data_IF_891703060930
#
_entry.id   IF_891703060930
#
_cell.length_a   1.000
_cell.length_b   1.000
_cell.length_c   1.000
_cell.angle_alpha   90.00
_cell.angle_beta   90.00
_cell.angle_gamma   90.00
#
_symmetry.space_group_name_H-M   'P 1'
#
loop_
_entity.id
_entity.type
_entity.pdbx_description
1 polymer ?
#
# COMPACT_ATOMS: atom_id res chain seq x y z
N UNK A 1 -23.53 -52.79 -39.38
CA UNK A 1 -22.93 -53.03 -37.77
C UNK A 1 -21.63 -52.44 -37.38
N UNK A 2 -20.27 -53.09 -38.25
CA UNK A 2 -19.03 -52.88 -37.88
C UNK A 2 -18.73 -51.14 -38.24
N UNK A 3 -19.38 -50.32 -39.37
CA UNK A 3 -19.51 -49.21 -39.53
C UNK A 3 -19.97 -47.89 -38.17
N UNK A 4 -21.36 -48.55 -37.73
CA UNK A 4 -21.72 -47.77 -36.85
C UNK A 4 -20.96 -47.83 -34.84
N UNK A 5 -20.44 -48.63 -35.06
CA UNK A 5 -19.44 -49.03 -33.80
C UNK A 5 -18.45 -48.71 -33.79
N UNK A 6 -17.30 -47.99 -34.42
CA UNK A 6 -16.59 -47.63 -34.96
C UNK A 6 -16.92 -46.27 -35.36
N UNK A 7 -17.83 -45.38 -35.52
CA UNK A 7 -18.07 -44.01 -35.49
C UNK A 7 -18.35 -43.38 -34.10
N UNK A 8 -19.64 -44.67 -33.39
CA UNK A 8 -19.69 -44.21 -31.71
C UNK A 8 -18.27 -44.65 -30.92
N UNK A 9 -17.33 -45.79 -31.25
CA UNK A 9 -16.10 -45.21 -30.71
C UNK A 9 -15.04 -44.20 -30.59
N UNK A 10 -15.42 -43.77 -32.40
CA UNK A 10 -14.37 -41.93 -32.10
C UNK A 10 -15.45 -40.92 -31.55
N UNK A 11 -16.56 -40.85 -31.97
CA UNK A 11 -17.28 -39.70 -31.09
C UNK A 11 -16.81 -39.88 -29.43
N UNK A 12 -16.84 -41.54 -29.15
CA UNK A 12 -16.94 -41.37 -27.73
C UNK A 12 -15.20 -40.80 -27.09
N UNK A 13 -14.44 -41.24 -27.96
CA UNK A 13 -12.67 -41.03 -28.00
C UNK A 13 -12.19 -39.44 -28.14
N UNK A 14 -13.35 -38.47 -29.02
CA UNK A 14 -13.32 -37.04 -29.04
C UNK A 14 -13.90 -36.50 -28.06
N UNK A 15 -15.08 -37.15 -27.81
CA UNK A 15 -15.87 -36.01 -26.14
C UNK A 15 -15.26 -36.25 -25.54
N UNK A 16 -14.58 -37.90 -25.17
CA UNK A 16 -13.66 -37.61 -23.89
C UNK A 16 -12.02 -36.97 -23.83
N UNK A 17 -11.94 -36.87 -25.02
CA UNK A 17 -10.54 -35.85 -25.10
C UNK A 17 -10.49 -34.59 -25.00
N UNK A 18 -12.03 -34.44 -25.66
CA UNK A 18 -12.54 -32.55 -25.51
C UNK A 18 -12.71 -32.12 -23.75
N UNK A 19 -13.40 -33.01 -23.44
CA UNK A 19 -13.35 -33.27 -22.25
C UNK A 19 -12.30 -33.27 -21.05
N UNK A 20 -11.21 -33.55 -21.15
CA UNK A 20 -10.11 -34.08 -20.57
C UNK A 20 -9.42 -32.41 -20.93
N UNK A 21 -9.51 -31.73 -21.86
CA UNK A 21 -9.01 -30.71 -22.37
C UNK A 21 -9.69 -29.44 -21.36
N UNK A 22 -10.70 -29.48 -21.58
CA UNK A 22 -11.79 -28.40 -20.50
C UNK A 22 -11.43 -28.97 -19.11
N UNK A 23 -11.11 -29.94 -18.81
CA UNK A 23 -11.27 -30.43 -17.02
C UNK A 23 -9.96 -29.86 -16.92
N UNK A 24 -9.07 -30.20 -17.64
CA UNK A 24 -7.57 -29.31 -17.47
C UNK A 24 -7.11 -27.50 -17.56
N UNK A 25 -8.05 -27.50 -18.59
CA UNK A 25 -7.79 -26.04 -18.43
C UNK A 25 -8.95 -25.30 -17.13
N UNK A 26 -9.95 -25.67 -16.94
CA UNK A 26 -10.82 -25.09 -15.96
C UNK A 26 -10.16 -25.28 -14.36
N UNK A 27 -9.41 -26.76 -14.30
CA UNK A 27 -8.60 -27.01 -13.04
C UNK A 27 -7.37 -25.88 -12.94
N UNK A 28 -7.11 -25.61 -14.05
CA UNK A 28 -5.58 -24.61 -14.07
C UNK A 28 -6.11 -23.37 -13.60
N UNK A 29 -6.91 -22.74 -14.37
CA UNK A 29 -7.78 -21.60 -14.42
C UNK A 29 -8.57 -21.36 -12.99
N UNK A 30 -8.88 -22.24 -12.31
CA UNK A 30 -9.59 -22.55 -10.79
C UNK A 30 -8.45 -22.20 -9.81
N UNK A 31 -7.06 -23.33 -9.83
CA UNK A 31 -6.11 -23.36 -9.12
C UNK A 31 -5.03 -21.87 -8.98
N UNK A 32 -5.10 -21.11 -10.36
CA UNK A 32 -4.00 -20.12 -10.49
C UNK A 32 -4.02 -19.17 -9.31
N UNK A 33 -5.37 -18.56 -9.46
CA UNK A 33 -5.81 -17.54 -8.18
C UNK A 33 -5.40 -18.04 -6.99
N UNK A 34 -5.59 -19.05 -6.40
CA UNK A 34 -5.28 -19.90 -4.76
C UNK A 34 -3.89 -19.75 -4.61
N UNK A 35 -3.07 -19.95 -5.39
CA UNK A 35 -1.66 -20.21 -5.52
C UNK A 35 -1.07 -18.74 -5.34
N UNK A 36 -1.21 -18.01 -6.87
CA UNK A 36 -1.11 -16.77 -6.24
C UNK A 36 -1.02 -15.87 -4.58
N UNK A 37 -2.73 -16.50 -4.61
CA UNK A 37 -2.81 -15.59 -3.07
C UNK A 37 -1.83 -16.59 -2.06
N UNK A 38 -1.72 -17.65 -1.90
CA UNK A 38 -0.44 -18.38 -1.20
C UNK A 38 0.58 -18.21 -1.58
N UNK A 39 1.44 -17.85 -2.80
CA UNK A 39 2.36 -17.39 -2.40
C UNK A 39 2.62 -16.03 -2.04
N UNK A 40 1.89 -15.45 -2.21
CA UNK A 40 1.47 -13.61 -1.87
C UNK A 40 2.07 -13.83 -0.16
N UNK A 41 0.61 -14.64 0.34
CA UNK A 41 1.25 -15.14 1.87
C UNK A 41 2.38 -15.35 2.61
N UNK A 42 3.01 -16.24 1.78
CA UNK A 42 4.61 -16.69 2.32
C UNK A 42 5.15 -15.56 1.92
N UNK A 43 5.18 -14.88 1.06
CA UNK A 43 6.07 -14.10 1.13
C UNK A 43 5.98 -12.46 2.10
N UNK A 44 4.62 -12.35 2.57
CA UNK A 44 4.20 -11.63 3.11
C UNK A 44 4.46 -11.96 4.84
N UNK A 45 4.98 -13.10 5.14
CA UNK A 45 5.03 -13.82 6.42
C UNK A 45 6.77 -13.77 6.26
N UNK A 46 7.49 -13.80 5.18
CA UNK A 46 8.55 -13.99 5.14
C UNK A 46 9.36 -12.17 5.41
N UNK A 47 8.88 -11.51 4.51
CA UNK A 47 8.99 -10.22 4.74
C UNK A 47 8.96 -9.13 5.65
N UNK A 48 7.96 -9.59 6.51
CA UNK A 48 7.56 -9.06 7.67
C UNK A 48 8.57 -9.68 9.01
N UNK A 49 8.73 -11.44 8.82
CA UNK A 49 9.61 -11.74 9.99
C UNK A 49 11.23 -10.77 9.74
N UNK A 50 11.48 -10.51 7.93
CA UNK A 50 12.81 -9.62 7.87
C UNK A 50 13.03 -8.22 8.54
N UNK A 51 11.84 -7.96 8.48
CA UNK A 51 11.28 -6.41 8.63
C UNK A 51 11.74 -5.96 10.26
N UNK A 52 11.30 -7.22 11.44
CA UNK A 52 11.08 -7.43 12.38
C UNK A 52 12.37 -7.87 13.18
N UNK A 53 13.27 -8.77 12.49
CA UNK A 53 14.44 -9.01 12.64
C UNK A 53 15.50 -8.08 12.97
N UNK A 54 15.51 -7.42 12.00
CA UNK A 54 16.41 -6.42 11.85
C UNK A 54 16.98 -5.59 13.41
N UNK A 55 15.18 -4.37 13.74
CA UNK A 55 15.09 -3.51 14.87
C UNK A 55 15.39 -4.34 15.95
N UNK A 56 14.28 -6.07 16.46
CA UNK A 56 15.34 -7.02 17.22
C UNK A 56 16.79 -6.67 17.46
N UNK A 57 17.64 -7.19 16.54
CA UNK A 57 18.65 -7.31 16.68
C UNK A 57 19.30 -6.66 17.41
N UNK A 58 19.41 -4.94 16.99
CA UNK A 58 19.81 -3.82 17.25
C UNK A 58 19.48 -3.56 19.04
N UNK A 59 18.43 -4.25 19.22
CA UNK A 59 17.94 -3.38 20.71
C UNK A 59 18.76 -4.67 21.08
N UNK A 60 18.70 -5.55 20.77
CA UNK A 60 19.72 -7.34 21.98
C UNK A 60 20.82 -6.46 21.85
N UNK A 61 21.39 -6.21 20.84
CA UNK A 61 22.93 -6.01 20.71
C UNK A 61 23.46 -4.62 21.56
N UNK A 62 21.93 -3.44 21.35
CA UNK A 62 22.77 -2.12 22.34
C UNK A 62 22.15 -2.67 24.11
N UNK A 63 21.50 -3.76 24.23
CA UNK A 63 21.33 -3.95 25.74
C UNK A 63 22.35 -4.29 26.15
N UNK A 64 23.17 -5.74 25.15
CA UNK A 64 24.09 -6.30 26.03
C UNK A 64 25.49 -5.47 26.33
N UNK A 65 25.58 -4.43 25.23
CA UNK A 65 26.47 -3.34 25.32
C UNK A 65 26.48 -2.13 26.54
N UNK A 66 25.11 -2.50 26.99
CA UNK A 66 24.61 -1.41 28.19
C UNK A 66 25.29 -2.31 29.52
N UNK A 67 25.71 -3.04 29.47
CA UNK A 67 25.81 -4.71 30.48
C UNK A 67 27.70 -4.07 30.19
N UNK A 68 28.12 -3.90 29.84
CA UNK A 68 29.60 -3.93 29.94
C UNK A 68 29.65 -2.92 30.58
N UNK A 69 30.91 -2.92 31.67
CA UNK A 69 31.63 -1.88 32.36
C UNK A 69 32.39 -0.70 31.52
N UNK A 70 33.07 -0.86 30.72
CA UNK A 70 33.64 -0.02 29.69
C UNK A 70 33.09 1.22 29.16
N UNK A 71 31.84 1.31 29.04
CA UNK A 71 31.08 2.15 28.40
C UNK A 71 30.77 3.45 28.85
N UNK A 72 30.97 4.34 29.18
CA UNK A 72 30.66 6.05 29.84
C UNK A 72 29.16 6.55 29.60
N UNK A 73 28.61 7.13 30.43
CA UNK A 73 27.68 7.81 30.50
C UNK A 73 26.93 8.25 29.32
N UNK A 74 27.79 8.73 28.10
CA UNK A 74 27.16 8.99 27.28
C UNK A 74 27.00 8.42 26.07
N UNK A 75 27.91 7.74 26.10
CA UNK A 75 27.82 6.02 25.15
C UNK A 75 26.33 5.10 25.64
N UNK A 76 26.22 5.02 27.15
CA UNK A 76 25.14 4.51 27.49
C UNK A 76 24.05 5.13 26.99
N UNK A 77 23.69 6.31 26.88
CA UNK A 77 22.76 7.24 26.93
C UNK A 77 22.37 6.85 25.16
N UNK A 78 23.47 7.17 24.44
CA UNK A 78 23.12 6.46 22.89
C UNK A 78 22.85 5.20 22.62
N UNK A 79 23.18 4.12 23.56
CA UNK A 79 22.69 2.78 23.73
C UNK A 79 20.88 2.71 24.03
N UNK A 80 20.75 3.40 24.85
CA UNK A 80 19.16 3.58 25.22
C UNK A 80 18.51 4.21 23.95
N UNK A 81 18.66 5.56 23.49
CA UNK A 81 18.02 6.21 22.69
C UNK A 81 17.75 5.51 21.34
N UNK A 82 18.96 4.33 21.26
CA UNK A 82 18.49 3.22 19.72
C UNK A 82 17.57 2.25 20.02
N UNK A 83 17.74 1.93 21.16
CA UNK A 83 17.09 1.07 22.28
C UNK A 83 15.28 1.48 21.71
N UNK A 84 15.13 2.74 22.22
CA UNK A 84 14.14 3.68 21.93
C UNK A 84 13.33 3.88 20.74
N UNK A 85 14.54 3.88 20.00
CA UNK A 85 14.22 4.72 18.54
C UNK A 85 13.67 2.96 17.64
N UNK A 86 14.52 2.19 17.93
CA UNK A 86 14.09 0.70 17.49
C UNK A 86 12.58 0.40 17.90
N UNK A 87 12.16 0.35 18.78
CA UNK A 87 11.42 0.28 19.61
C UNK A 87 9.78 0.99 18.97
N UNK A 88 10.12 1.57 19.08
CA UNK A 88 9.09 2.83 18.53
C UNK A 88 9.15 2.16 16.84
N UNK A 89 10.05 1.84 16.08
CA UNK A 89 9.57 1.22 14.60
C UNK A 89 8.99 0.18 14.74
N UNK A 90 9.69 -0.78 15.45
CA UNK A 90 8.41 -1.96 15.95
C UNK A 90 7.35 -1.95 16.17
N UNK A 91 6.73 -0.86 16.79
CA UNK A 91 5.50 -0.91 16.81
C UNK A 91 4.78 -0.56 15.75
N UNK A 92 5.30 0.70 14.70
CA UNK A 92 4.69 1.12 13.70
C UNK A 92 4.92 0.15 12.46
N UNK A 93 5.52 -1.00 12.64
CA UNK A 93 5.53 -2.14 11.61
C UNK A 93 4.45 -2.98 12.22
N UNK A 94 4.38 -3.14 13.14
CA UNK A 94 3.05 -4.13 14.25
C UNK A 94 1.98 -3.61 13.78
N UNK A 95 1.58 -2.56 14.12
CA UNK A 95 0.48 -1.61 13.87
C UNK A 95 0.38 -1.58 12.45
N UNK A 96 0.97 -1.30 11.47
CA UNK A 96 1.02 -1.47 10.00
C UNK A 96 0.71 -2.71 9.33
N UNK A 97 1.05 -3.78 10.15
CA UNK A 97 1.14 -4.94 9.87
C UNK A 97 -0.81 -5.75 10.02
N UNK A 98 -1.32 -5.21 11.57
CA UNK A 98 -2.28 -5.42 12.32
C UNK A 98 -3.54 -4.72 11.40
N UNK A 99 -3.27 -3.39 10.43
CA UNK A 99 -3.87 -2.88 9.79
C UNK A 99 -4.08 -3.13 8.45
N UNK A 100 -3.22 -4.01 7.83
CA UNK A 100 -2.81 -4.66 6.50
C UNK A 100 -3.92 -6.04 6.88
N UNK A 101 -3.64 -6.57 7.63
CA UNK A 101 -4.58 -7.87 8.17
C UNK A 101 -6.27 -7.60 8.46
N UNK A 102 -6.64 -6.11 8.75
CA UNK A 102 -7.57 -6.19 8.97
C UNK A 102 -8.42 -5.61 8.11
N UNK A 103 -7.82 -5.18 6.90
CA UNK A 103 -8.16 -4.45 5.70
C UNK A 103 -8.41 -5.69 5.04
N UNK A 104 -7.38 -6.52 4.75
CA UNK A 104 -7.21 -7.74 4.13
C UNK A 104 -8.35 -8.79 4.16
N UNK A 105 -8.85 -9.11 5.67
CA UNK A 105 -9.63 -10.20 6.22
C UNK A 105 -11.86 -9.73 5.99
N UNK A 106 -11.78 -9.18 4.86
CA UNK A 106 -12.75 -8.49 4.56
C UNK A 106 -13.79 -7.71 5.31
N UNK A 107 -13.20 -7.02 5.98
CA UNK A 107 -13.70 -5.73 6.81
C UNK A 107 -14.99 -6.18 6.98
N UNK A 108 -15.44 -6.82 8.04
CA UNK A 108 -16.40 -7.51 8.69
C UNK A 108 -17.22 -6.35 9.44
N UNK A 109 -16.07 -5.02 9.82
CA UNK A 109 -16.22 -4.26 10.48
C UNK A 109 -16.33 -2.70 9.57
N UNK A 110 -16.30 -2.24 8.20
CA UNK A 110 -16.20 -1.35 7.42
C UNK A 110 -18.05 -0.90 7.00
N UNK A 111 -18.07 0.25 7.81
CA UNK A 111 -19.20 0.62 7.72
C UNK A 111 -19.64 1.79 6.81
N UNK A 112 -20.54 1.24 5.71
CA UNK A 112 -20.26 2.05 4.14
C UNK A 112 -21.53 2.84 4.63
N UNK A 113 -20.74 4.38 4.62
CA UNK A 113 -22.38 5.23 4.48
C UNK A 113 -22.05 6.34 3.46
N UNK A 114 -22.66 7.36 2.76
CA UNK A 114 -22.39 8.17 2.41
C UNK A 114 -22.17 9.20 3.24
N UNK A 115 -20.40 9.63 2.93
CA UNK A 115 -19.99 10.66 2.93
C UNK A 115 -19.28 11.86 1.78
N UNK A 116 -19.46 12.95 2.80
CA UNK A 116 -18.63 14.03 1.63
C UNK A 116 -17.06 13.61 1.29
N UNK A 117 -16.99 13.55 0.85
CA UNK A 117 -15.59 13.35 0.23
C UNK A 117 -14.54 14.68 0.62
N UNK A 118 -15.38 15.51 -0.19
CA UNK A 118 -14.70 16.73 0.09
C UNK A 118 -14.25 17.31 1.41
N UNK A 119 -15.11 17.13 2.09
CA UNK A 119 -15.07 17.81 3.91
C UNK A 119 -14.14 16.73 4.39
N UNK A 120 -13.67 15.26 3.77
CA UNK A 120 -12.98 14.43 4.49
C UNK A 120 -11.54 14.71 4.38
N UNK A 121 -11.53 14.94 2.56
CA UNK A 121 -9.94 15.03 2.06
C UNK A 121 -9.15 16.85 2.72
N UNK A 122 -10.32 17.96 2.89
CA UNK A 122 -10.06 18.95 3.65
C UNK A 122 -9.71 18.72 5.21
N UNK A 123 -10.12 17.61 5.43
CA UNK A 123 -9.97 17.85 7.02
C UNK A 123 -8.75 16.86 7.00
N UNK A 124 -8.17 16.00 6.20
CA UNK A 124 -7.10 15.55 6.35
C UNK A 124 -5.82 16.14 6.39
N UNK A 125 -5.94 17.46 5.29
CA UNK A 125 -5.01 18.35 4.87
C UNK A 125 -4.38 19.10 6.27
N UNK A 126 -5.34 19.77 7.34
CA UNK A 126 -5.25 20.42 8.41
C UNK A 126 -3.75 19.60 9.49
N UNK A 127 -3.74 18.61 9.28
CA UNK A 127 -2.73 17.44 10.05
C UNK A 127 -1.27 17.96 9.72
N UNK A 128 -1.44 17.85 8.33
CA UNK A 128 -0.39 18.15 7.32
C UNK A 128 0.28 19.20 6.96
N UNK A 129 -0.28 20.27 7.29
CA UNK A 129 0.46 22.05 6.94
C UNK A 129 0.93 21.96 7.75
N UNK A 130 1.35 22.09 9.14
CA UNK A 130 2.42 22.21 10.17
C UNK A 130 3.80 21.28 9.98
N UNK A 131 3.44 20.01 9.43
CA UNK A 131 4.46 18.76 9.13
C UNK A 131 5.23 19.57 7.42
N UNK A 132 4.51 20.15 6.56
CA UNK A 132 5.27 20.59 5.39
C UNK A 132 5.69 22.12 5.83
N UNK A 133 5.10 22.74 6.67
CA UNK A 133 5.72 24.32 6.64
C UNK A 133 7.26 23.95 7.25
N UNK A 134 7.60 22.83 8.16
CA UNK A 134 8.78 22.08 9.11
C UNK A 134 10.13 21.70 7.89
N UNK A 135 8.99 21.39 7.16
CA UNK A 135 10.35 20.57 5.92
C UNK A 135 10.43 21.69 4.96
N UNK A 136 9.83 23.00 4.89
CA UNK A 136 10.36 23.89 3.96
C UNK A 136 8.98 23.15 2.72
N UNK A 137 8.01 22.82 2.61
CA UNK A 137 7.04 22.53 1.57
C UNK A 137 5.96 23.30 1.40
N UNK A 138 5.35 23.60 0.45
CA UNK A 138 4.35 24.78 0.21
C UNK A 138 3.02 23.76 0.06
N UNK A 139 2.17 23.56 0.47
CA UNK A 139 0.52 22.94 0.58
C UNK A 139 -0.53 23.93 -0.30
N UNK A 140 -0.66 23.13 -1.45
CA UNK A 140 -1.50 23.69 -2.72
C UNK A 140 -2.43 23.25 -2.76
N UNK A 141 -3.98 23.20 -1.99
CA UNK A 141 -5.17 22.15 -2.40
C UNK A 141 -5.86 23.34 -3.22
N UNK A 142 -6.65 22.00 -4.31
CA UNK A 142 -7.97 22.73 -4.88
C UNK A 142 -9.28 21.50 -4.63
N UNK A 143 -9.68 21.71 -3.71
CA UNK A 143 -10.64 20.41 -3.55
C UNK A 143 -12.34 21.31 -4.16
N UNK A 144 -12.98 20.39 -5.29
CA UNK A 144 -14.47 20.77 -5.51
C UNK A 144 -15.06 20.05 -4.60
N UNK A 145 -15.88 21.27 -3.74
CA UNK A 145 -17.52 21.16 -3.18
C UNK A 145 -18.32 20.51 -3.27
N UNK A 146 -18.95 19.53 -2.16
CA UNK A 146 -19.67 18.63 -2.53
C UNK A 146 -19.69 17.54 -2.74
N UNK A 147 -18.68 16.89 -2.92
CA UNK A 147 -18.62 14.97 -3.72
C UNK A 147 -18.28 14.24 -2.95
N UNK A 148 -19.90 13.39 -2.92
CA UNK A 148 -20.19 12.61 -2.16
C UNK A 148 -19.91 11.10 -2.83
N UNK A 149 -19.20 10.51 -2.25
CA UNK A 149 -19.12 8.82 -2.48
C UNK A 149 -19.16 7.90 -1.49
N UNK A 150 -19.49 6.91 -1.32
CA UNK A 150 -20.06 5.74 -0.95
C UNK A 150 -18.76 5.02 -0.13
N UNK A 151 -18.87 5.22 1.56
CA UNK A 151 -17.20 4.38 1.74
C UNK A 151 -17.72 4.43 3.38
N UNK A 152 -16.62 3.76 3.89
CA UNK A 152 -16.08 4.23 5.68
C UNK A 152 -15.61 5.29 5.39
N UNK A 153 -15.62 6.38 6.33
CA UNK A 153 -14.90 7.68 6.70
C UNK A 153 -13.49 7.58 6.74
N UNK A 154 -13.64 6.37 8.09
CA UNK A 154 -11.87 6.40 8.83
C UNK A 154 -11.10 5.60 7.88
N UNK A 155 -11.54 4.64 6.68
CA UNK A 155 -10.29 4.36 6.15
C UNK A 155 -10.21 5.24 4.84
N UNK A 156 -11.28 5.79 3.98
CA UNK A 156 -10.95 6.61 3.22
C UNK A 156 -10.19 8.12 3.86
N UNK A 157 -10.16 8.38 5.02
CA UNK A 157 -9.47 9.20 5.22
C UNK A 157 -7.99 8.83 5.62
N UNK A 158 -7.89 7.28 5.87
CA UNK A 158 -6.14 6.97 5.90
C UNK A 158 -5.46 6.72 4.96
N UNK A 159 -6.40 6.65 3.89
CA UNK A 159 -5.80 6.68 2.29
C UNK A 159 -5.28 8.01 2.14
N UNK A 160 -6.00 9.37 2.35
CA UNK A 160 -6.01 10.33 2.29
C UNK A 160 -4.42 10.57 2.86
N UNK A 161 -4.40 10.35 4.19
CA UNK A 161 -3.13 10.60 5.22
C UNK A 161 -1.72 9.78 4.47
N UNK A 162 -2.11 8.32 4.19
CA UNK A 162 -1.07 7.72 3.30
C UNK A 162 -0.43 8.38 2.31
N UNK A 163 -1.40 9.16 1.20
CA UNK A 163 -0.93 9.71 -0.02
C UNK A 163 0.11 10.96 0.65
N UNK A 164 -0.76 11.59 1.47
CA UNK A 164 -0.35 13.02 2.04
C UNK A 164 1.32 12.61 3.00
N UNK A 165 1.28 11.71 3.94
CA UNK A 165 2.53 11.00 4.33
C UNK A 165 3.58 11.08 3.19
N UNK A 166 3.18 10.13 2.63
CA UNK A 166 4.11 9.94 1.26
C UNK A 166 4.67 10.38 0.72
N UNK A 167 3.91 12.35 0.26
CA UNK A 167 4.53 13.41 -0.63
C UNK A 167 5.00 13.98 0.66
N UNK A 168 5.08 13.96 2.29
CA UNK A 168 5.93 14.83 3.23
C UNK A 168 7.23 14.04 2.78
N UNK A 169 7.50 12.60 2.62
CA UNK A 169 8.27 11.66 3.18
C UNK A 169 9.80 12.17 1.88
N UNK A 170 8.69 12.12 0.35
CA UNK A 170 9.82 11.71 -0.96
C UNK A 170 9.47 13.10 -1.66
N UNK A 171 8.98 14.13 -1.09
CA UNK A 171 9.15 15.39 -1.69
C UNK A 171 10.43 15.94 -1.84
N UNK A 172 10.61 16.81 -2.66
CA UNK A 172 12.53 17.56 -2.79
C UNK A 172 12.18 19.09 -1.79
N UNK A 173 12.98 19.34 -1.45
CA UNK A 173 13.05 20.68 -0.51
C UNK A 173 12.62 21.56 -1.45
N UNK A 174 11.90 22.79 -0.66
CA UNK A 174 11.40 24.01 -1.09
C UNK A 174 10.68 23.79 -2.54
N UNK A 175 9.68 22.34 -2.36
CA UNK A 175 9.11 21.75 -3.32
C UNK A 175 7.83 22.85 -2.99
N UNK A 176 6.50 22.25 -4.05
CA UNK A 176 4.83 22.26 -3.61
C UNK A 176 4.40 21.10 -3.91
N UNK A 177 3.89 20.58 -2.92
CA UNK A 177 2.73 19.58 -2.89
C UNK A 177 1.43 19.62 -3.25
N UNK A 178 0.92 19.50 -4.32
CA UNK A 178 -0.92 19.80 -4.89
C UNK A 178 -1.12 18.81 -4.82
N UNK A 179 -2.61 18.98 -3.71
CA UNK A 179 -3.74 18.30 -3.58
C UNK A 179 -4.88 18.79 -4.57
N UNK A 180 -5.65 17.85 -5.65
CA UNK A 180 -6.56 18.62 -6.35
C UNK A 180 -7.58 17.22 -6.13
N UNK A 181 -8.97 17.59 -5.60
CA UNK A 181 -10.22 16.66 -5.37
C UNK A 181 -11.02 17.35 -6.66
N UNK A 182 -11.48 16.25 -7.64
CA UNK A 182 -12.58 17.48 -8.53
C UNK A 182 -13.47 15.75 -9.12
N UNK A 183 -14.49 16.12 -9.56
CA UNK A 183 -15.66 15.05 -9.99
C UNK A 183 -14.56 15.08 -11.77
N UNK A 184 -14.86 14.00 -11.93
CA UNK A 184 -14.26 13.27 -13.49
C UNK A 184 -15.46 12.26 -13.73
N UNK A 185 -16.48 12.54 -15.02
CA UNK A 185 -17.70 11.74 -14.73
C UNK A 185 -18.42 11.62 -13.56
N UNK A 186 -18.90 9.91 -13.66
CA UNK A 186 -19.52 9.26 -12.09
C UNK A 186 -18.56 8.45 -11.74
N UNK A 187 -17.41 9.60 -11.12
CA UNK A 187 -15.62 8.79 -10.63
C UNK A 187 -15.73 10.47 -9.75
N UNK A 188 -15.30 10.69 -8.23
CA UNK A 188 -14.37 11.44 -7.48
C UNK A 188 -12.82 11.33 -7.78
N UNK A 189 -12.09 12.11 -8.62
CA UNK A 189 -10.65 11.86 -8.47
C UNK A 189 -9.26 12.54 -7.47
N UNK A 190 -9.07 11.92 -6.59
CA UNK A 190 -8.33 12.66 -5.94
C UNK A 190 -6.75 12.29 -6.50
N UNK A 191 -5.58 13.33 -6.56
CA UNK A 191 -4.88 13.21 -6.40
C UNK A 191 -3.85 14.23 -5.47
N UNK A 192 -2.98 13.60 -5.55
CA UNK A 192 -1.15 14.14 -4.47
C UNK A 192 0.09 14.07 -5.40
N UNK A 193 0.07 15.62 -5.88
CA UNK A 193 1.65 15.65 -6.40
C UNK A 193 2.31 16.03 -6.01
N UNK A 194 3.82 15.97 -6.18
CA UNK A 194 4.92 16.78 -5.40
C UNK A 194 6.37 16.25 -6.39
N UNK A 195 6.85 17.72 -6.64
CA UNK A 195 8.91 16.89 -7.01
C UNK A 195 9.31 16.27 -6.08
N UNK A 196 10.03 15.38 -7.15
CA UNK A 196 10.77 14.28 -6.53
C UNK A 196 11.43 13.44 -7.35
N UNK A 197 12.51 12.71 -6.95
CA UNK A 197 13.41 11.78 -7.96
C UNK A 197 12.63 10.83 -8.56
N UNK A 198 12.36 11.05 -9.79
CA UNK A 198 11.71 10.09 -10.63
C UNK A 198 11.37 8.57 -10.50
N UNK A 199 10.41 7.95 -10.71
CA UNK A 199 9.86 6.34 -10.46
C UNK A 199 9.73 5.90 -11.95
N UNK A 200 10.81 4.93 -11.52
CA UNK A 200 10.93 4.06 -12.90
C UNK A 200 9.46 3.44 -13.60
N UNK A 201 9.61 2.85 -14.96
CA UNK A 201 8.22 1.98 -15.47
C UNK A 201 8.20 1.31 -14.32
N UNK A 202 9.36 0.62 -14.16
CA UNK A 202 8.98 -0.80 -13.35
C UNK A 202 8.75 -0.59 -11.71
N UNK A 203 9.29 0.51 -11.33
CA UNK A 203 9.09 0.78 -9.88
C UNK A 203 7.10 1.20 -9.98
N UNK A 204 6.88 2.07 -10.68
CA UNK A 204 5.38 2.42 -10.54
C UNK A 204 4.53 1.15 -11.10
N UNK A 205 4.82 0.04 -11.42
CA UNK A 205 3.96 -0.92 -11.35
C UNK A 205 3.80 -1.96 -10.03
N UNK A 206 5.21 -1.22 -9.06
CA UNK A 206 5.64 -2.54 -8.11
C UNK A 206 5.52 -1.56 -6.50
N UNK A 207 5.03 -0.23 -6.47
CA UNK A 207 5.55 0.24 -5.04
C UNK A 207 3.81 0.38 -4.71
N UNK A 208 2.95 -0.33 -5.50
CA UNK A 208 1.38 -0.84 -4.43
C UNK A 208 1.58 -1.93 -3.74
N UNK A 209 2.47 -2.89 -4.31
CA UNK A 209 3.48 -3.78 -3.38
C UNK A 209 3.46 -4.17 -2.06
N UNK A 210 3.12 -5.33 -1.15
CA UNK A 210 3.77 -5.09 0.35
C UNK A 210 5.08 -5.11 0.13
N UNK A 211 5.62 -4.39 1.24
CA UNK A 211 7.13 -4.56 1.42
C UNK A 211 8.19 -3.56 0.63
N UNK A 212 7.25 -3.42 -0.69
CA UNK A 212 7.75 -2.54 -1.74
C UNK A 212 8.72 -1.43 -1.45
N UNK A 213 9.65 -0.96 -1.46
CA UNK A 213 10.53 0.24 -1.66
C UNK A 213 12.05 0.50 -2.75
N UNK A 214 11.87 1.34 -3.39
CA UNK A 214 12.76 1.99 -3.99
C UNK A 214 14.17 1.83 -3.34
N UNK A 215 15.51 1.81 -3.93
CA UNK A 215 16.45 1.14 -3.48
C UNK A 215 17.39 2.73 -2.58
N UNK A 216 16.88 3.56 -3.80
CA UNK A 216 17.31 4.73 -2.66
C UNK A 216 16.39 5.32 -1.76
N UNK A 217 15.28 4.89 -1.67
CA UNK A 217 14.26 5.17 -0.42
C UNK A 217 14.45 4.21 0.85
N UNK A 218 15.57 2.78 0.65
CA UNK A 218 16.12 2.31 1.85
C UNK A 218 16.84 3.03 2.67
N UNK A 219 17.41 3.70 2.47
CA UNK A 219 18.72 4.60 3.27
C UNK A 219 18.14 6.09 3.88
N UNK A 220 17.05 6.55 3.15
CA UNK A 220 16.57 8.21 3.79
C UNK A 220 14.89 7.99 4.89
N UNK A 221 14.75 6.88 4.48
CA UNK A 221 13.33 7.32 5.55
C UNK A 221 13.07 5.39 6.16
N UNK A 222 12.05 5.53 7.69
CA UNK A 222 11.88 4.19 8.40
C UNK A 222 10.54 4.17 7.92
N UNK A 223 10.14 3.75 6.31
CA UNK A 223 9.34 3.34 5.66
C UNK A 223 9.24 2.01 5.43
N UNK A 224 7.93 1.27 6.01
CA UNK A 224 8.18 -0.42 5.68
C UNK A 224 7.46 -0.64 3.94
N UNK A 225 6.89 0.34 3.42
CA UNK A 225 6.50 -0.11 1.98
C UNK A 225 5.25 -0.77 2.02
N UNK A 226 4.26 -0.76 3.27
CA UNK A 226 3.06 -1.02 3.56
C UNK A 226 1.94 -0.24 3.30
N UNK A 227 2.36 1.23 3.33
CA UNK A 227 0.98 2.65 3.14
C UNK A 227 0.58 2.34 1.70
N UNK A 228 0.95 2.51 0.69
CA UNK A 228 0.58 2.45 -0.65
C UNK A 228 0.02 0.98 -0.97
N UNK A 229 0.36 -0.17 -0.34
CA UNK A 229 -0.67 -1.14 0.02
C UNK A 229 -1.68 -1.56 0.58
N UNK A 230 -1.72 -1.04 1.42
CA UNK A 230 -2.97 -0.56 2.50
C UNK A 230 -3.91 0.36 1.93
N UNK A 231 -3.41 1.59 1.08
CA UNK A 231 -4.14 2.53 0.19
C UNK A 231 -4.91 1.62 -0.70
N UNK A 232 -4.24 0.85 -1.31
CA UNK A 232 -4.57 0.02 -2.28
C UNK A 232 -5.80 -0.68 -2.16
N UNK A 233 -5.11 -1.74 -1.18
CA UNK A 233 -6.29 -2.39 -0.44
C UNK A 233 -7.91 -1.89 -0.28
N UNK A 234 -8.00 -1.02 0.46
CA UNK A 234 -8.48 -0.40 0.63
C UNK A 234 -9.72 0.68 -0.86
N UNK A 235 -8.77 1.45 -0.98
CA UNK A 235 -9.41 1.79 -2.34
C UNK A 235 -10.31 0.43 -3.30
N UNK A 236 -9.30 -0.42 -3.66
CA UNK A 236 -10.06 -1.65 -4.17
C UNK A 236 -11.46 -2.06 -3.49
N UNK A 237 -11.61 -1.93 -2.06
CA UNK A 237 -12.78 -2.49 -1.18
C UNK A 237 -13.49 -1.58 -1.65
N UNK A 238 -13.56 -0.23 -2.03
CA UNK A 238 -13.94 0.57 -2.00
C UNK A 238 -15.09 1.03 -3.61
N UNK A 239 -14.25 -0.11 -4.58
CA UNK A 239 -14.73 -0.05 -5.52
C UNK A 239 -14.33 0.87 -6.93
N UNK A 240 -12.99 1.31 -6.29
CA UNK A 240 -12.28 2.57 -6.69
C UNK A 240 -10.83 1.82 -7.61
N UNK A 241 -10.23 2.54 -8.12
CA UNK A 241 -8.78 2.52 -8.32
C UNK A 241 -7.45 3.13 -7.37
N UNK A 242 -6.34 3.05 -7.67
CA UNK A 242 -5.10 3.85 -7.01
C UNK A 242 -4.26 3.66 -8.21
N UNK A 243 -3.50 4.46 -8.64
CA UNK A 243 -2.19 4.21 -9.67
C UNK A 243 -1.43 5.62 -9.10
N UNK A 244 -0.19 5.13 -9.78
CA UNK A 244 0.79 6.48 -10.15
C UNK A 244 1.21 6.91 -11.22
N UNK A 245 1.91 7.73 -11.81
CA UNK A 245 2.63 8.81 -12.19
C UNK A 245 3.80 9.22 -12.17
N UNK A 246 4.34 9.31 -13.16
CA UNK A 246 6.14 9.84 -12.52
C UNK A 246 6.19 10.96 -13.99
N UNK A 247 6.26 11.69 -14.68
CA UNK A 247 6.75 13.19 -15.29
C UNK A 247 7.36 13.89 -14.97
N UNK A 248 8.44 14.68 -15.69
CA UNK A 248 8.84 15.82 -15.50
C UNK A 248 9.54 16.61 -14.17
N UNK A 249 9.55 15.53 -13.23
CA UNK A 249 10.52 15.38 -12.05
C UNK A 249 9.01 15.79 -10.72
N UNK A 250 8.07 15.39 -11.02
CA UNK A 250 6.71 14.84 -10.38
C UNK A 250 6.35 13.90 -10.58
N UNK A 251 5.99 13.92 -9.06
CA UNK A 251 5.08 12.16 -9.20
C UNK A 251 3.92 12.47 -8.23
N UNK A 252 3.11 12.32 -9.15
CA UNK A 252 1.29 12.25 -8.96
C UNK A 252 1.10 10.72 -8.59
N UNK A 253 0.05 10.56 -7.41
CA UNK A 253 -0.47 9.80 -6.75
C UNK A 253 -2.58 9.76 -7.06
N UNK A 254 -2.62 8.88 -7.85
CA UNK A 254 -4.56 9.39 -8.06
C UNK A 254 -5.14 7.92 -7.57
N UNK A 255 -6.14 8.73 -6.62
CA UNK A 255 -7.34 7.77 -6.42
C UNK A 255 -8.38 8.16 -6.89
N UNK A 256 -9.54 7.03 -7.58
CA UNK A 256 -10.20 7.56 -8.41
C UNK A 256 -11.23 6.37 -6.95
N UNK A 257 -12.73 7.07 -7.02
CA UNK A 257 -13.62 6.65 -6.63
C UNK A 257 -15.41 6.38 -7.05
N UNK A 258 -16.19 5.88 -6.98
CA UNK A 258 -17.40 6.14 -7.41
C UNK A 258 -17.64 7.22 -6.83
N UNK A 259 -18.66 8.06 -7.34
CA UNK A 259 -19.79 9.23 -6.71
C UNK A 259 -20.95 8.41 -6.20
N UNK A 260 -21.54 8.98 -5.13
CA UNK A 260 -22.43 8.05 -4.73
C UNK A 260 -24.12 9.00 -4.97
#
# INVERSE_FOLDING_TARGET
MRSLTNTCVIIGVLSFAVFLGLSFLLARWAVKPVETAWNQQRQFVADASHELKTPLTVILTNAELLQEPEYDEQARSRFVDSIMTMSHQMRGLVESLLELARVDNGGQNMVFSRLNFSELVSDALLPFEPVYFEKGLTLESNVEENLFVKGSQQHLKQVADILLDNASKYASADSTVRVILRRQGSHCLLSVASAGDAISKEDLKNIFKRFYRMDKARSMNHSYGLGLSIADSIVFKHGGKIWAESADGVNTFFVQLPTA
#
